data_IF_812388122411
#
_entry.id   IF_812388122411
#
_cell.length_a   1.000
_cell.length_b   1.000
_cell.length_c   1.000
_cell.angle_alpha   90.00
_cell.angle_beta   90.00
_cell.angle_gamma   90.00
#
_symmetry.space_group_name_H-M   'P 1'
#
loop_
_entity.id
_entity.type
_entity.pdbx_description
1 polymer ?
#
# COMPACT_ATOMS: atom_id res chain seq x y z
N UNK A 1 -26.61 -6.05 14.83
CA UNK A 1 -25.76 -4.57 14.97
C UNK A 1 -25.88 -4.20 13.84
N UNK A 2 -25.91 -2.30 14.36
CA UNK A 2 -25.81 -1.40 12.91
C UNK A 2 -25.15 -0.96 13.08
N UNK A 3 -23.93 -0.52 11.62
CA UNK A 3 -22.92 -0.58 11.68
C UNK A 3 -23.22 1.04 10.08
N UNK A 4 -22.11 1.82 10.41
CA UNK A 4 -21.85 3.13 9.50
C UNK A 4 -20.66 2.94 9.20
N UNK A 5 -20.04 2.47 7.93
CA UNK A 5 -18.98 2.16 7.38
C UNK A 5 -18.33 3.32 6.46
N UNK A 6 -16.94 3.74 7.08
CA UNK A 6 -16.42 4.58 6.18
C UNK A 6 -15.19 3.87 5.40
N UNK A 7 -15.34 4.38 4.30
CA UNK A 7 -14.16 3.70 3.60
C UNK A 7 -13.72 4.22 1.84
N UNK A 8 -12.82 3.79 1.30
CA UNK A 8 -12.82 4.48 -0.08
C UNK A 8 -11.89 3.35 -1.12
N UNK A 9 -10.47 3.33 -0.59
CA UNK A 9 -9.58 1.88 -1.38
C UNK A 9 -10.38 0.58 -1.51
N UNK A 10 -10.00 0.01 -2.63
CA UNK A 10 -9.90 -1.44 -2.92
C UNK A 10 -9.52 -2.60 -1.40
N UNK A 11 -8.48 -1.64 -0.30
CA UNK A 11 -8.24 -2.45 0.85
C UNK A 11 -9.13 -2.20 1.67
N UNK A 12 -10.44 -1.42 1.93
CA UNK A 12 -11.89 -1.30 2.58
C UNK A 12 -12.96 -2.63 1.83
N UNK A 13 -12.28 -2.96 0.60
CA UNK A 13 -13.96 -4.09 0.03
C UNK A 13 -14.39 -5.03 0.83
N UNK A 14 -12.94 -5.86 1.28
CA UNK A 14 -13.02 -7.27 2.32
C UNK A 14 -13.96 -6.94 3.39
N UNK A 15 -13.52 -5.55 4.07
CA UNK A 15 -14.01 -5.15 5.20
C UNK A 15 -16.02 -5.55 5.32
N UNK A 16 -16.01 -4.28 4.19
CA UNK A 16 -17.18 -4.23 3.68
C UNK A 16 -18.00 -5.40 3.39
N UNK A 17 -17.95 -5.82 2.55
CA UNK A 17 -18.24 -7.62 2.11
C UNK A 17 -18.21 -8.20 3.27
N UNK A 18 -17.66 -8.63 4.49
CA UNK A 18 -17.80 -9.23 5.47
C UNK A 18 -18.90 -8.46 6.63
N UNK A 19 -18.65 -7.46 6.83
CA UNK A 19 -20.04 -7.23 7.80
C UNK A 19 -21.16 -7.31 6.83
N UNK A 20 -21.54 -7.35 5.65
CA UNK A 20 -22.99 -7.21 4.78
C UNK A 20 -22.95 -9.15 4.77
N UNK A 21 -22.31 -9.72 4.19
CA UNK A 21 -22.03 -11.15 4.71
C UNK A 21 -22.28 -11.74 6.04
N UNK A 22 -21.52 -11.29 7.49
CA UNK A 22 -21.74 -11.99 8.55
C UNK A 22 -23.29 -11.56 9.27
N UNK A 23 -23.83 -10.58 8.40
CA UNK A 23 -25.21 -9.97 8.96
C UNK A 23 -25.41 -8.94 9.67
N UNK A 24 -24.43 -8.09 9.78
CA UNK A 24 -24.49 -6.93 10.10
C UNK A 24 -25.44 -6.10 9.43
N UNK A 25 -25.97 -5.50 10.19
CA UNK A 25 -26.71 -4.02 9.53
C UNK A 25 -26.13 -2.68 9.12
N UNK A 26 -25.39 -3.09 7.86
CA UNK A 26 -24.71 -1.48 7.56
C UNK A 26 -25.68 -0.73 7.04
N UNK A 27 -26.51 0.20 8.15
CA UNK A 27 -27.16 1.27 7.65
C UNK A 27 -27.05 2.20 6.93
N UNK A 28 -25.45 2.21 6.68
CA UNK A 28 -24.98 3.57 6.05
C UNK A 28 -23.56 3.90 5.52
N UNK A 29 -23.08 3.77 4.02
CA UNK A 29 -21.06 3.62 3.65
C UNK A 29 -21.35 4.63 3.35
N UNK A 30 -20.04 5.89 4.12
CA UNK A 30 -19.31 6.89 3.75
C UNK A 30 -17.98 7.08 3.00
N UNK A 31 -18.10 7.30 2.23
CA UNK A 31 -17.16 7.50 1.02
C UNK A 31 -16.56 8.79 0.34
N UNK A 32 -15.30 8.41 -0.22
CA UNK A 32 -14.75 10.00 -1.20
C UNK A 32 -15.83 10.56 -1.90
N UNK A 33 -15.87 11.78 -2.51
CA UNK A 33 -16.42 12.04 -3.87
C UNK A 33 -15.81 11.45 -4.77
N UNK A 34 -16.55 10.99 -5.98
CA UNK A 34 -15.48 10.86 -7.19
C UNK A 34 -14.70 11.39 -7.53
N UNK A 35 -13.82 10.99 -7.76
CA UNK A 35 -11.97 11.86 -8.57
C UNK A 35 -12.21 11.19 -9.55
N UNK A 36 -11.55 12.49 -10.60
CA UNK A 36 -11.14 12.03 -11.87
C UNK A 36 -10.05 11.01 -11.64
N UNK A 37 -9.88 9.39 -12.55
CA UNK A 37 -8.71 8.49 -12.41
C UNK A 37 -8.25 8.13 -13.38
N UNK A 38 -6.91 7.65 -13.55
CA UNK A 38 -6.66 7.40 -14.70
C UNK A 38 -6.14 8.57 -15.62
N UNK A 39 -5.14 8.26 -16.42
CA UNK A 39 -5.36 8.77 -17.71
C UNK A 39 -6.48 9.48 -18.74
N UNK A 40 -7.33 8.64 -18.59
CA UNK A 40 -8.63 9.09 -19.35
C UNK A 40 -9.45 10.20 -18.69
N UNK A 41 -9.09 10.35 -17.40
CA UNK A 41 -9.74 10.91 -16.17
C UNK A 41 -11.19 11.02 -15.92
N UNK A 42 -11.46 9.88 -16.92
CA UNK A 42 -13.56 9.14 -16.13
C UNK A 42 -13.05 9.10 -14.58
N UNK A 43 -14.57 9.62 -14.61
CA UNK A 43 -15.45 9.63 -13.03
C UNK A 43 -15.71 8.05 -13.25
N UNK A 44 -14.61 7.53 -12.21
CA UNK A 44 -15.12 5.97 -11.85
C UNK A 44 -15.02 6.01 -9.74
N UNK A 45 -16.21 5.38 -9.99
CA UNK A 45 -16.72 5.19 -8.79
C UNK A 45 -15.40 4.25 -7.99
N UNK A 46 -16.20 5.06 -6.97
CA UNK A 46 -14.73 4.58 -5.71
C UNK A 46 -15.25 2.72 -5.30
N UNK A 47 -14.10 1.80 -4.97
CA UNK A 47 -14.82 0.36 -4.77
C UNK A 47 -15.79 0.30 -3.98
N UNK A 48 -15.88 1.09 -2.89
CA UNK A 48 -17.11 0.82 -1.59
C UNK A 48 -17.73 1.62 -1.78
N UNK A 49 -17.67 2.74 -2.85
CA UNK A 49 -19.37 2.63 -3.27
C UNK A 49 -20.22 2.38 -4.20
N UNK A 50 -19.18 2.06 -4.93
CA UNK A 50 -19.98 0.47 -5.66
C UNK A 50 -20.60 -1.10 -5.12
N UNK A 51 -20.10 -1.05 -4.24
CA UNK A 51 -21.09 -2.22 -3.35
C UNK A 51 -21.93 -1.51 -2.60
N UNK A 52 -22.04 -0.12 -2.62
CA UNK A 52 -22.75 0.21 -1.72
C UNK A 52 -23.80 0.41 -2.58
N UNK A 53 -23.83 0.97 -3.91
CA UNK A 53 -24.73 1.12 -4.85
C UNK A 53 -25.23 -0.34 -5.19
N UNK A 54 -24.53 -1.70 -5.24
CA UNK A 54 -25.04 -3.11 -5.08
C UNK A 54 -26.16 -3.37 -4.94
N UNK A 55 -24.84 -3.31 -3.00
CA UNK A 55 -26.17 -3.62 -1.59
C UNK A 55 -27.12 -2.82 -1.57
N UNK A 56 -27.35 -1.39 -2.38
CA UNK A 56 -28.71 -0.65 -2.13
C UNK A 56 -28.61 0.16 -0.65
N UNK A 57 -27.67 0.25 -0.10
CA UNK A 57 -27.17 0.96 1.22
C UNK A 57 -26.93 2.86 0.91
N UNK A 58 -27.46 3.31 1.98
CA UNK A 58 -27.47 4.74 2.02
C UNK A 58 -26.21 5.04 1.83
N UNK A 59 -25.81 5.91 1.43
CA UNK A 59 -24.23 6.01 0.68
C UNK A 59 -24.41 7.86 0.98
N UNK A 60 -23.46 8.02 1.74
CA UNK A 60 -22.86 9.71 1.41
C UNK A 60 -21.12 10.16 1.11
N UNK A 61 -20.92 10.88 0.39
CA UNK A 61 -20.16 11.50 -0.16
C UNK A 61 -20.08 12.82 0.01
N UNK A 62 -19.72 13.12 1.69
CA UNK A 62 -19.73 14.64 1.92
C UNK A 62 -17.94 14.96 1.52
N UNK A 63 -17.91 16.26 0.87
CA UNK A 63 -16.61 16.95 0.46
C UNK A 63 -15.76 16.75 2.19
N UNK A 64 -16.42 17.04 3.03
CA UNK A 64 -15.13 16.70 4.72
C UNK A 64 -15.90 16.03 5.66
N UNK A 65 -15.72 15.49 6.60
CA UNK A 65 -16.86 15.07 7.61
C UNK A 65 -16.92 16.06 8.49
N UNK A 66 -16.82 17.60 8.00
CA UNK A 66 -17.74 18.54 8.83
C UNK A 66 -18.89 19.47 8.05
N UNK A 67 -18.79 18.72 7.27
CA UNK A 67 -20.13 19.16 5.94
C UNK A 67 -21.22 18.70 7.33
N UNK A 68 -21.89 20.02 6.82
CA UNK A 68 -23.00 20.33 8.03
C UNK A 68 -24.14 19.31 8.59
N UNK A 69 -24.73 19.17 7.49
CA UNK A 69 -26.12 18.04 7.69
C UNK A 69 -25.38 16.34 7.80
N UNK A 70 -24.07 16.09 7.87
CA UNK A 70 -23.81 14.69 7.84
C UNK A 70 -23.90 14.27 9.02
N UNK A 71 -23.90 14.86 10.11
CA UNK A 71 -23.92 14.56 11.06
C UNK A 71 -25.32 14.22 11.78
N UNK A 72 -26.28 15.25 11.47
CA UNK A 72 -27.78 14.80 11.46
C UNK A 72 -27.71 13.88 11.27
N UNK A 73 -27.98 13.44 9.59
CA UNK A 73 -27.94 12.33 8.50
C UNK A 73 -27.47 11.04 9.36
N UNK A 74 -26.04 11.23 10.06
CA UNK A 74 -25.79 9.94 10.25
C UNK A 74 -26.40 9.50 12.10
N UNK A 75 -26.80 10.11 12.24
CA UNK A 75 -27.45 10.55 13.83
C UNK A 75 -29.45 9.74 13.75
N UNK A 76 -29.84 10.02 12.31
CA UNK A 76 -31.23 9.23 12.22
C UNK A 76 -31.01 7.95 11.83
N UNK A 77 -29.62 7.69 11.73
CA UNK A 77 -29.41 5.85 11.04
C UNK A 77 -29.28 5.31 12.42
N UNK A 78 -28.98 6.19 13.24
CA UNK A 78 -28.77 5.60 15.01
C UNK A 78 -28.03 4.39 14.75
N UNK A 79 -26.52 4.81 14.43
CA UNK A 79 -25.85 3.94 14.53
C UNK A 79 -25.04 2.85 16.00
N UNK A 80 -25.15 2.17 16.05
CA UNK A 80 -24.27 0.79 17.09
C UNK A 80 -23.14 1.60 17.44
N UNK A 81 -22.23 0.88 15.86
CA UNK A 81 -20.75 1.15 16.07
C UNK A 81 -20.40 2.05 14.52
N UNK A 82 -19.16 2.35 14.23
CA UNK A 82 -18.53 3.11 12.97
C UNK A 82 -17.40 2.19 12.90
N UNK A 83 -17.20 1.82 11.68
CA UNK A 83 -16.08 1.41 11.41
C UNK A 83 -15.22 2.31 10.16
N UNK A 84 -13.95 2.28 10.30
CA UNK A 84 -13.17 3.57 9.76
C UNK A 84 -12.15 2.49 9.07
N UNK A 85 -12.13 2.78 7.06
CA UNK A 85 -10.70 1.32 6.90
C UNK A 85 -10.77 2.47 5.92
N UNK A 86 -9.39 3.21 5.75
CA UNK A 86 -8.57 3.64 5.07
C UNK A 86 -9.84 5.05 4.40
N UNK A 87 -10.30 5.56 5.08
CA UNK A 87 -10.85 6.66 4.63
C UNK A 87 -10.50 7.61 3.98
N UNK A 88 -9.31 8.21 4.70
CA UNK A 88 -8.57 9.49 4.24
C UNK A 88 -8.42 10.64 4.52
N UNK A 89 -9.59 10.95 5.36
CA UNK A 89 -9.61 12.34 6.20
C UNK A 89 -9.89 12.23 7.28
N UNK A 90 -9.76 13.31 8.59
CA UNK A 90 -9.37 13.29 9.71
C UNK A 90 -10.95 13.27 10.57
N UNK A 91 -11.74 12.40 10.89
CA UNK A 91 -12.88 12.92 11.79
C UNK A 91 -13.20 13.55 13.03
N UNK A 92 -13.86 14.48 12.76
CA UNK A 92 -14.11 15.42 13.94
C UNK A 92 -14.53 14.80 15.17
N UNK A 93 -14.27 14.97 16.05
CA UNK A 93 -14.75 14.50 17.63
C UNK A 93 -16.15 14.02 17.94
N UNK A 94 -17.45 14.88 17.13
CA UNK A 94 -18.29 14.57 17.23
C UNK A 94 -18.76 13.33 16.73
N UNK A 95 -18.59 13.06 15.34
CA UNK A 95 -18.47 11.88 14.50
C UNK A 95 -17.98 10.30 14.95
N UNK A 96 -16.77 10.77 15.82
CA UNK A 96 -16.27 9.72 16.22
C UNK A 96 -17.01 9.22 17.53
N UNK A 97 -17.41 10.16 18.64
CA UNK A 97 -18.45 9.85 19.44
C UNK A 97 -20.17 9.34 19.15
N UNK A 98 -20.87 9.79 18.12
CA UNK A 98 -21.73 9.74 17.35
C UNK A 98 -22.12 8.44 17.61
N UNK A 99 -21.86 7.08 17.50
CA UNK A 99 -22.45 5.55 17.58
C UNK A 99 -21.80 5.36 19.46
N UNK A 100 -23.10 4.87 19.87
CA UNK A 100 -22.61 4.31 20.87
C UNK A 100 -21.64 3.09 21.59
N UNK A 101 -21.15 2.81 20.57
CA UNK A 101 -19.97 1.68 20.79
C UNK A 101 -19.01 2.48 20.28
N UNK A 102 -18.62 3.47 19.95
CA UNK A 102 -18.00 4.49 19.58
C UNK A 102 -17.12 4.07 17.70
N UNK A 103 -16.44 4.40 17.54
CA UNK A 103 -15.97 4.00 16.00
C UNK A 103 -14.38 3.25 16.54
N UNK A 104 -14.62 2.41 15.53
CA UNK A 104 -12.88 1.24 15.70
C UNK A 104 -12.36 1.57 13.87
N UNK A 105 -11.39 1.52 13.76
CA UNK A 105 -10.62 1.73 12.81
C UNK A 105 -9.49 0.40 12.74
N UNK A 106 -9.40 -0.36 11.26
CA UNK A 106 -8.48 -1.52 10.80
C UNK A 106 -7.58 -0.64 10.65
N UNK A 107 -6.21 -0.88 11.02
CA UNK A 107 -5.02 -0.41 10.57
C UNK A 107 -4.15 -1.53 10.68
N UNK A 108 -3.68 -1.31 9.06
CA UNK A 108 -2.44 -2.10 8.46
C UNK A 108 -1.00 -2.70 8.89
N UNK A 109 -0.69 -2.36 10.49
CA UNK A 109 0.13 -2.64 10.98
C UNK A 109 0.17 -3.44 12.67
N UNK A 110 0.83 -4.09 12.69
CA UNK A 110 1.01 -4.62 14.62
C UNK A 110 1.53 -2.98 15.70
N UNK A 111 0.24 -2.29 15.91
CA UNK A 111 0.34 -1.34 16.37
C UNK A 111 0.85 -1.83 18.10
N UNK A 112 1.81 -0.56 18.89
CA UNK A 112 2.13 0.54 18.39
C UNK A 112 3.12 0.85 17.05
N UNK A 113 3.34 -0.29 16.37
CA UNK A 113 4.76 0.21 15.78
C UNK A 113 4.03 0.57 14.10
N UNK A 114 4.21 1.10 13.68
CA UNK A 114 4.18 2.27 12.19
C UNK A 114 2.79 2.58 12.33
N UNK A 115 2.04 3.50 13.18
CA UNK A 115 1.19 4.48 13.04
C UNK A 115 1.45 5.28 11.80
N UNK A 116 0.02 5.76 10.86
CA UNK A 116 0.03 6.68 10.14
C UNK A 116 -0.51 5.97 8.62
N UNK A 117 0.10 6.51 7.17
CA UNK A 117 -0.62 6.56 6.47
C UNK A 117 0.13 5.50 5.41
N UNK A 118 1.31 5.07 5.45
CA UNK A 118 1.89 4.40 5.06
C UNK A 118 2.65 2.93 5.52
N UNK A 119 2.07 2.28 6.47
CA UNK A 119 2.62 0.92 7.62
C UNK A 119 2.86 0.02 6.57
N UNK A 120 1.66 -0.37 5.34
CA UNK A 120 2.14 -1.81 4.57
C UNK A 120 3.52 -1.39 4.03
N UNK A 121 3.49 -0.69 3.19
CA UNK A 121 5.58 0.33 2.63
C UNK A 121 6.17 -0.05 3.41
N UNK A 122 5.96 0.56 4.65
CA UNK A 122 7.04 1.23 5.93
C UNK A 122 7.32 -0.49 6.40
N UNK A 123 6.73 -1.49 6.64
CA UNK A 123 7.57 -2.74 6.83
C UNK A 123 7.80 -3.80 6.35
N UNK A 124 7.88 -3.35 4.29
CA UNK A 124 8.51 -4.19 3.86
C UNK A 124 9.66 -3.17 3.58
N UNK A 125 9.83 -1.84 3.45
CA UNK A 125 10.89 -1.16 3.39
C UNK A 125 11.86 -1.33 4.31
N UNK A 126 11.74 -1.62 5.77
CA UNK A 126 12.48 -1.66 6.85
C UNK A 126 12.32 -3.18 6.79
N UNK A 127 11.99 -3.88 6.27
CA UNK A 127 12.59 -5.23 5.96
C UNK A 127 12.05 -6.19 6.94
N UNK A 128 11.00 -6.15 7.80
CA UNK A 128 10.54 -6.36 8.67
C UNK A 128 10.08 -8.14 8.18
N UNK A 129 10.00 -8.72 9.04
CA UNK A 129 9.53 -10.27 8.55
C UNK A 129 8.29 -10.75 9.05
N UNK A 130 7.56 -9.69 9.82
CA UNK A 130 5.93 -9.97 10.15
C UNK A 130 5.44 -8.58 10.00
N UNK A 131 4.18 -8.71 9.57
CA UNK A 131 3.15 -7.44 10.19
C UNK A 131 1.93 -8.21 10.53
N UNK A 132 1.16 -6.94 10.37
CA UNK A 132 -0.41 -7.88 10.81
C UNK A 132 -1.46 -6.68 10.57
N UNK A 133 -2.68 -6.43 10.91
CA UNK A 133 -3.89 -5.84 10.98
C UNK A 133 -3.81 -5.56 12.77
N UNK A 134 -4.32 -4.11 12.91
CA UNK A 134 -4.93 -4.22 14.49
C UNK A 134 -6.37 -3.40 14.23
N UNK A 135 -7.66 -3.84 14.99
CA UNK A 135 -8.29 -2.93 14.83
C UNK A 135 -8.67 -2.46 16.34
N UNK A 136 -8.73 -1.16 16.12
CA UNK A 136 -8.19 -0.35 17.44
C UNK A 136 -9.66 0.36 17.18
N UNK A 137 -9.57 1.52 18.11
CA UNK A 137 -10.71 2.92 19.37
C UNK A 137 -10.15 4.21 18.27
N UNK A 138 -11.01 4.27 17.49
CA UNK A 138 -10.66 6.08 16.97
C UNK A 138 -10.44 6.95 17.88
N UNK A 139 -9.35 7.61 18.15
CA UNK A 139 -9.57 8.64 19.02
C UNK A 139 -8.67 10.22 18.32
N UNK A 140 -8.84 11.33 18.71
CA UNK A 140 -8.41 12.44 17.74
C UNK A 140 -6.74 12.03 17.22
N UNK A 141 -6.37 11.61 18.00
CA UNK A 141 -4.85 11.81 18.03
C UNK A 141 -5.00 10.27 17.36
N UNK A 142 -3.51 10.45 16.30
CA UNK A 142 -3.41 9.99 15.05
C UNK A 142 -3.01 8.16 15.58
N UNK A 143 -3.52 7.29 15.11
CA UNK A 143 -3.82 5.93 15.26
C UNK A 143 -3.21 5.26 16.73
N UNK A 144 -3.56 6.04 17.92
CA UNK A 144 -2.88 6.04 18.86
C UNK A 144 -4.05 5.86 20.22
N UNK A 145 -5.26 5.05 19.52
CA UNK A 145 -6.28 4.95 20.30
C UNK A 145 -6.16 3.28 20.96
N UNK A 146 -6.59 2.88 21.54
CA UNK A 146 -6.89 1.66 22.33
C UNK A 146 -7.15 0.41 21.68
N UNK A 147 -6.19 -0.51 21.79
CA UNK A 147 -6.33 -1.99 20.58
C UNK A 147 -7.29 -2.95 21.09
N UNK A 148 -7.94 -2.97 20.43
CA UNK A 148 -9.19 -4.69 20.77
C UNK A 148 -8.25 -5.89 20.42
N UNK A 149 -8.16 -6.07 18.93
CA UNK A 149 -7.35 -7.49 18.29
C UNK A 149 -6.61 -7.22 17.42
N UNK A 150 -5.84 -7.94 17.28
CA UNK A 150 -4.34 -7.69 16.22
C UNK A 150 -4.63 -9.25 16.02
N UNK A 151 -3.82 -9.43 14.56
CA UNK A 151 -3.70 -10.34 13.95
C UNK A 151 -2.54 -10.36 13.21
N UNK A 152 -1.28 -11.20 13.13
CA UNK A 152 -0.39 -11.24 12.68
C UNK A 152 -0.11 -12.01 11.66
N UNK A 153 0.83 -11.64 10.22
CA UNK A 153 0.88 -12.04 9.19
C UNK A 153 2.58 -12.26 8.69
N UNK A 154 3.13 -13.20 8.03
CA UNK A 154 4.77 -13.28 7.71
C UNK A 154 4.49 -12.13 6.56
N UNK A 155 5.31 -11.42 6.50
CA UNK A 155 6.05 -11.24 5.09
C UNK A 155 6.86 -11.93 4.09
N UNK A 156 6.30 -12.34 2.64
CA UNK A 156 7.11 -13.06 2.23
C UNK A 156 8.39 -12.72 1.73
N UNK A 157 9.68 -13.35 1.44
CA UNK A 157 10.66 -13.12 0.80
C UNK A 157 10.33 -11.45 -0.47
N UNK A 158 9.78 -12.30 -1.42
CA UNK A 158 9.79 -11.39 -2.57
C UNK A 158 8.56 -10.94 -2.72
N UNK A 159 7.58 -10.77 -1.58
CA UNK A 159 6.33 -10.03 -1.33
C UNK A 159 6.20 -8.62 -1.71
N UNK A 160 5.50 -8.18 -2.82
CA UNK A 160 5.01 -6.75 -3.12
C UNK A 160 4.31 -6.27 -2.02
N UNK A 161 4.27 -5.02 -2.33
CA UNK A 161 3.21 -4.29 -1.07
C UNK A 161 1.70 -4.07 -1.69
N UNK A 162 1.50 -4.43 -3.44
CA UNK A 162 0.17 -4.83 -3.74
C UNK A 162 -0.03 -6.46 -3.52
N UNK A 163 0.47 -7.26 -3.04
CA UNK A 163 -0.10 -8.99 -3.19
C UNK A 163 -0.16 -8.21 -1.21
N UNK A 164 0.43 -7.87 -0.67
CA UNK A 164 0.61 -7.70 0.86
C UNK A 164 -0.74 -6.43 1.36
N UNK A 165 -0.74 -6.10 0.81
CA UNK A 165 -2.60 -5.22 0.76
C UNK A 165 -3.67 -6.28 0.94
N UNK A 166 -3.48 -6.56 -0.31
CA UNK A 166 -4.37 -7.51 -0.71
C UNK A 166 -4.75 -9.05 0.40
N UNK A 167 -3.86 -9.60 0.99
CA UNK A 167 -3.70 -10.30 2.24
C UNK A 167 -3.77 -9.76 3.43
N UNK A 168 -3.59 -8.41 3.65
CA UNK A 168 -3.78 -7.52 4.88
C UNK A 168 -5.14 -7.22 5.10
N UNK A 169 -6.03 -7.16 3.91
CA UNK A 169 -7.00 -6.89 3.67
C UNK A 169 -8.46 -7.51 4.27
N UNK A 170 -8.06 -8.68 3.78
CA UNK A 170 -8.77 -9.87 3.82
C UNK A 170 -9.06 -10.53 4.97
N UNK A 171 -7.07 -10.34 6.19
CA UNK A 171 -6.89 -10.34 7.74
C UNK A 171 -7.63 -9.52 8.21
N UNK A 172 -7.65 -7.96 7.74
CA UNK A 172 -8.21 -6.92 8.65
C UNK A 172 -10.19 -7.58 8.30
N UNK A 173 -10.46 -7.81 7.67
CA UNK A 173 -11.49 -8.40 7.80
C UNK A 173 -12.71 -9.05 8.80
N UNK A 174 -11.88 -10.13 8.63
CA UNK A 174 -11.59 -11.06 9.92
C UNK A 174 -11.68 -10.61 11.07
N UNK A 175 -10.49 -10.28 11.48
CA UNK A 175 -10.12 -9.74 12.45
C UNK A 175 -11.17 -8.54 12.74
N UNK A 176 -11.92 -7.60 12.13
CA UNK A 176 -12.84 -6.80 12.08
C UNK A 176 -14.31 -7.65 13.05
N UNK A 177 -14.60 -8.59 12.33
CA UNK A 177 -16.07 -9.53 12.35
C UNK A 177 -15.44 -9.74 13.52
N UNK A 178 -14.61 -10.92 14.12
CA UNK A 178 -14.32 -11.43 15.47
C UNK A 178 -14.10 -10.07 16.57
N UNK A 179 -13.62 -8.89 16.23
CA UNK A 179 -13.23 -7.75 17.14
C UNK A 179 -15.04 -6.98 17.56
N UNK A 180 -15.89 -6.96 16.59
CA UNK A 180 -17.31 -6.37 16.86
C UNK A 180 -18.27 -7.66 17.35
N UNK A 181 -17.81 -8.86 17.02
CA UNK A 181 -18.28 -9.90 17.95
C UNK A 181 -18.15 -9.80 19.05
N UNK A 182 -16.98 -9.87 19.58
CA UNK A 182 -16.75 -10.02 20.78
C UNK A 182 -17.03 -8.37 21.71
N UNK A 183 -17.24 -7.27 20.98
CA UNK A 183 -17.61 -6.44 21.52
C UNK A 183 -19.39 -6.69 21.80
N UNK A 184 -20.12 -6.93 20.64
CA UNK A 184 -21.79 -7.76 20.76
C UNK A 184 -21.75 -8.13 22.11
N UNK A 185 -20.92 -8.93 22.66
CA UNK A 185 -20.95 -10.08 23.56
C UNK A 185 -20.74 -9.47 25.28
N UNK A 186 -19.74 -8.28 25.13
CA UNK A 186 -19.34 -7.49 26.22
C UNK A 186 -18.05 -8.07 26.41
N UNK A 187 -17.60 -8.64 25.95
CA UNK A 187 -15.97 -9.28 26.11
C UNK A 187 -14.93 -9.11 25.32
N UNK A 188 -14.95 -7.67 24.71
CA UNK A 188 -14.13 -6.96 24.07
C UNK A 188 -13.46 -7.01 25.14
N UNK A 189 -11.47 -6.74 25.20
CA UNK A 189 -10.83 -6.43 26.03
C UNK A 189 -9.76 -4.80 25.27
N UNK A 190 -9.40 -3.91 26.00
CA UNK A 190 -9.07 -3.26 25.21
C UNK A 190 -7.92 -3.07 25.92
N UNK A 191 -6.51 -2.82 25.24
CA UNK A 191 -5.27 -2.77 25.88
C UNK A 191 -4.50 -1.15 25.21
N UNK A 192 -4.55 -0.25 26.28
CA UNK A 192 -3.52 1.22 25.48
C UNK A 192 -2.27 0.54 24.72
N UNK A 193 -1.84 1.79 24.28
CA UNK A 193 -0.73 1.77 23.43
C UNK A 193 0.33 2.05 24.10
N UNK A 194 1.53 1.55 24.16
CA UNK A 194 2.97 2.26 24.61
C UNK A 194 3.44 3.32 24.15
N UNK A 195 2.77 4.14 24.18
CA UNK A 195 3.88 5.21 23.60
C UNK A 195 5.42 5.64 23.25
N UNK A 196 5.61 4.43 24.36
CA UNK A 196 7.31 4.33 24.20
C UNK A 196 7.55 3.21 22.71
N UNK A 197 7.08 2.79 22.34
CA UNK A 197 7.05 1.59 21.37
C UNK A 197 6.54 2.14 20.06
N UNK A 198 6.10 3.54 19.93
CA UNK A 198 5.32 3.76 18.92
C UNK A 198 6.83 4.38 18.02
N UNK A 199 6.14 3.74 16.55
CA UNK A 199 7.06 4.01 15.18
C UNK A 199 5.96 4.87 14.19
N UNK A 200 6.28 5.33 13.62
CA UNK A 200 5.67 6.03 12.42
C UNK A 200 5.96 5.86 10.77
N UNK A 201 4.64 5.50 10.05
CA UNK A 201 4.62 5.24 8.33
C UNK A 201 4.24 6.08 7.89
N UNK A 202 5.06 7.57 7.35
CA UNK A 202 4.26 8.73 6.94
C UNK A 202 4.02 8.46 5.72
N UNK A 203 3.45 8.95 4.75
CA UNK A 203 2.15 8.64 3.46
C UNK A 203 3.67 8.24 2.65
N UNK A 204 3.41 7.85 1.55
CA UNK A 204 4.34 7.40 0.12
C UNK A 204 4.27 8.25 -0.80
N UNK A 205 5.20 8.94 -1.17
CA UNK A 205 5.43 10.01 -2.38
C UNK A 205 6.01 9.70 -3.08
N UNK A 206 6.14 10.29 -4.63
CA UNK A 206 6.87 9.95 -5.68
C UNK A 206 8.11 9.64 -5.09
N UNK A 207 8.36 11.10 -4.44
CA UNK A 207 10.19 11.30 -4.19
C UNK A 207 10.76 10.04 -3.14
N UNK A 208 9.66 9.54 -2.25
CA UNK A 208 10.21 9.01 -1.21
C UNK A 208 10.39 7.52 -2.31
N UNK A 209 9.73 7.09 -3.63
CA UNK A 209 9.98 6.11 -4.33
C UNK A 209 10.95 5.73 -5.51
N UNK A 210 12.26 6.96 -5.67
CA UNK A 210 13.30 7.67 -6.19
C UNK A 210 14.53 6.11 -5.47
N UNK A 211 14.66 5.45 -6.55
CA UNK A 211 15.92 4.40 -6.38
C UNK A 211 17.18 5.64 -5.59
N UNK A 212 17.84 5.07 -4.98
CA UNK A 212 19.17 5.52 -4.68
C UNK A 212 20.20 4.45 -4.79
N UNK A 213 20.88 4.14 -6.44
CA UNK A 213 22.00 3.00 -6.58
C UNK A 213 22.94 3.28 -5.70
N UNK A 214 23.41 3.96 -4.17
CA UNK A 214 24.31 4.28 -3.85
C UNK A 214 23.90 3.10 -2.64
N UNK A 215 22.24 2.57 -2.23
CA UNK A 215 22.01 1.74 -1.00
C UNK A 215 22.24 0.65 -1.55
N UNK A 216 22.77 -0.56 -0.89
CA UNK A 216 22.88 -2.01 -1.20
C UNK A 216 21.62 -2.32 -1.86
N UNK A 217 21.69 -3.78 -2.89
CA UNK A 217 20.75 -4.07 -3.67
C UNK A 217 19.52 -4.71 -2.48
N UNK A 218 19.92 -5.18 -1.49
CA UNK A 218 18.59 -5.60 -0.97
C UNK A 218 17.37 -4.30 -0.17
N UNK A 219 18.37 -3.36 0.19
CA UNK A 219 17.71 -2.15 0.52
C UNK A 219 16.93 -1.42 -1.15
N UNK A 220 17.51 -1.33 -2.18
CA UNK A 220 17.07 -1.10 -2.97
C UNK A 220 16.10 -2.04 -3.47
N UNK A 221 15.98 -3.63 -3.37
CA UNK A 221 14.55 -4.58 -3.41
C UNK A 221 13.93 -4.11 -2.96
N UNK A 222 13.75 -3.60 -1.93
CA UNK A 222 12.73 -3.50 -0.66
C UNK A 222 11.81 -1.97 -0.98
N UNK A 223 12.80 -1.27 -1.54
CA UNK A 223 12.23 -0.20 -2.16
C UNK A 223 11.34 -0.26 -3.17
N UNK A 224 11.87 -1.38 -4.42
CA UNK A 224 11.01 -1.20 -5.34
C UNK A 224 9.80 -2.38 -4.64
N UNK A 225 10.05 -3.51 -4.13
CA UNK A 225 8.47 -4.20 -3.79
C UNK A 225 7.96 -3.33 -2.95
N UNK A 226 8.14 -2.70 -2.01
CA UNK A 226 7.27 -1.98 -1.35
C UNK A 226 6.54 -0.58 -2.48
N UNK A 227 6.81 -0.47 -3.51
CA UNK A 227 6.38 0.32 -3.78
C UNK A 227 5.66 -0.04 -5.45
N UNK A 228 5.58 -1.62 -5.37
CA UNK A 228 5.23 -2.30 -6.53
C UNK A 228 3.32 -2.59 -5.88
N UNK A 229 2.53 -1.97 -6.73
CA UNK A 229 2.56 -1.96 -8.09
C UNK A 229 2.77 -0.15 -8.09
N UNK A 230 1.93 0.88 -7.04
CA UNK A 230 1.88 2.11 -6.86
C UNK A 230 2.65 2.56 -5.41
N UNK A 231 3.33 3.92 -5.95
CA UNK A 231 3.60 4.53 -6.71
C UNK A 231 4.63 3.89 -8.02
N UNK A 232 5.40 2.82 -7.71
CA UNK A 232 6.17 2.11 -8.46
C UNK A 232 7.89 3.05 -8.32
N UNK A 233 8.49 2.23 -7.98
CA UNK A 233 10.18 2.81 -7.52
C UNK A 233 10.86 3.33 -8.76
N UNK A 234 11.22 4.27 -8.82
CA UNK A 234 11.73 4.64 -10.15
C UNK A 234 13.43 5.45 -10.42
N UNK A 235 14.38 5.01 -10.98
CA UNK A 235 15.29 5.71 -11.67
C UNK A 235 15.22 6.81 -12.86
N UNK A 236 16.13 7.95 -12.31
CA UNK A 236 15.88 9.04 -13.61
C UNK A 236 17.19 8.11 -14.71
N UNK A 237 16.73 9.17 -15.86
CA UNK A 237 17.50 8.21 -16.90
C UNK A 237 17.88 10.02 -18.11
N UNK A 238 18.05 10.03 -18.61
CA UNK A 238 17.98 10.97 -19.88
C UNK A 238 17.44 10.83 -20.63
N UNK A 239 16.37 9.97 -20.82
CA UNK A 239 15.11 9.39 -21.36
C UNK A 239 13.70 9.96 -20.72
N UNK A 240 14.16 10.18 -19.30
CA UNK A 240 12.95 10.47 -18.28
C UNK A 240 13.16 9.20 -17.12
N UNK A 241 12.32 9.21 -16.41
CA UNK A 241 11.96 8.19 -15.45
C UNK A 241 11.52 6.73 -15.92
N UNK A 242 12.79 5.70 -15.70
CA UNK A 242 11.90 4.28 -15.41
C UNK A 242 11.89 4.07 -14.09
N UNK A 243 10.64 3.17 -14.11
CA UNK A 243 9.86 2.38 -12.94
C UNK A 243 10.46 1.33 -13.13
N UNK A 244 10.99 0.28 -11.86
CA UNK A 244 11.35 -0.65 -12.05
C UNK A 244 10.45 -1.61 -11.19
N UNK A 245 10.28 -2.89 -11.66
CA UNK A 245 9.70 -4.30 -11.11
C UNK A 245 10.50 -5.62 -10.88
N UNK A 246 10.18 -6.71 -9.99
CA UNK A 246 10.68 -7.48 -9.80
C UNK A 246 12.23 -8.33 -9.88
N UNK A 247 12.55 -7.19 -8.34
CA UNK A 247 14.12 -7.33 -8.17
C UNK A 247 14.17 -8.26 -7.85
N UNK A 248 15.76 -8.97 -7.75
CA UNK A 248 16.18 -10.24 -7.07
C UNK A 248 17.84 -9.93 -7.17
N UNK A 249 18.22 -10.15 -5.54
CA UNK A 249 19.27 -9.41 -5.12
C UNK A 249 20.56 -10.78 -5.83
N UNK A 250 21.61 -10.24 -5.80
CA UNK A 250 22.93 -10.72 -6.58
C UNK A 250 24.10 -10.47 -6.16
N UNK A 251 24.05 -11.53 -5.19
CA UNK A 251 25.64 -11.34 -4.25
C UNK A 251 26.64 -11.29 -4.77
N UNK A 252 27.87 -10.62 -4.41
CA UNK A 252 29.15 -10.72 -4.38
C UNK A 252 29.40 -9.72 -6.35
N UNK A 253 28.62 -9.64 -6.77
CA UNK A 253 28.51 -8.83 -7.90
C UNK A 253 29.28 -7.54 -7.55
N UNK A 254 30.11 -6.77 -8.27
CA UNK A 254 30.25 -5.10 -8.50
C UNK A 254 30.66 -4.80 -9.64
N UNK A 255 30.35 -3.36 -8.90
CA UNK A 255 30.13 -2.42 -10.38
C UNK A 255 30.09 -1.04 -9.19
N UNK A 256 29.91 -0.24 -10.08
CA UNK A 256 29.96 1.33 -9.76
C UNK A 256 28.70 1.60 -9.75
N UNK A 257 27.68 1.93 -8.53
CA UNK A 257 26.33 2.34 -8.27
C UNK A 257 25.97 2.85 -9.49
N UNK A 258 24.52 2.05 -9.70
CA UNK A 258 24.01 2.30 -11.07
C UNK A 258 24.78 2.08 -12.13
N UNK A 259 25.41 1.54 -12.37
CA UNK A 259 25.81 0.95 -13.56
C UNK A 259 25.23 -0.46 -14.26
N UNK A 260 24.90 -0.30 -15.21
CA UNK A 260 24.40 -1.25 -16.17
C UNK A 260 25.10 -2.51 -16.41
N UNK A 261 25.57 -3.65 -15.88
CA UNK A 261 26.39 -4.81 -15.61
C UNK A 261 25.80 -5.96 -17.15
N UNK A 262 24.49 -5.66 -17.20
CA UNK A 262 23.82 -6.42 -17.88
C UNK A 262 22.90 -6.09 -18.58
N UNK A 263 22.64 -6.30 -20.19
CA UNK A 263 21.15 -5.46 -20.83
C UNK A 263 20.68 -7.10 -21.72
N UNK A 264 21.37 -7.91 -21.79
CA UNK A 264 20.95 -9.20 -23.08
C UNK A 264 20.32 -10.44 -22.42
N UNK A 265 19.36 -10.59 -21.93
CA UNK A 265 18.88 -11.40 -21.52
C UNK A 265 18.11 -11.64 -19.75
N UNK A 266 18.66 -9.82 -19.30
CA UNK A 266 18.45 -9.87 -17.62
C UNK A 266 18.85 -8.80 -17.89
N UNK A 267 18.46 -7.21 -17.08
CA UNK A 267 18.48 -5.89 -16.79
C UNK A 267 19.80 -6.27 -15.43
N UNK A 268 20.53 -6.07 -15.45
CA UNK A 268 21.39 -6.06 -14.05
C UNK A 268 22.18 -4.84 -13.84
N UNK A 269 21.48 -4.45 -11.99
CA UNK A 269 22.34 -3.13 -12.15
C UNK A 269 23.08 -2.95 -10.87
N UNK A 270 23.96 -2.42 -11.14
CA UNK A 270 24.87 -2.54 -9.71
C UNK A 270 24.32 -1.72 -8.46
N UNK A 271 24.84 -1.91 -7.24
CA UNK A 271 24.55 -1.37 -6.18
C UNK A 271 25.90 -0.65 -5.48
N UNK A 272 25.31 -0.14 -4.61
CA UNK A 272 26.50 0.79 -3.34
C UNK A 272 26.90 -1.09 -2.48
N UNK A 273 26.46 -2.13 -2.66
CA UNK A 273 26.51 -3.29 -2.09
C UNK A 273 26.08 -4.36 -3.18
N UNK A 274 26.69 -4.88 -3.44
CA UNK A 274 25.54 -5.94 -4.60
C UNK A 274 25.14 -5.57 -6.16
N UNK A 275 24.93 -6.58 -6.75
CA UNK A 275 23.60 -6.10 -7.73
C UNK A 275 22.38 -6.58 -7.73
N UNK A 276 21.57 -5.58 -8.32
CA UNK A 276 19.91 -6.22 -8.89
C UNK A 276 19.97 -6.19 -10.17
N UNK A 277 19.39 -8.30 -10.12
CA UNK A 277 18.66 -8.23 -11.54
C UNK A 277 17.14 -7.44 -11.32
N UNK A 278 16.93 -7.28 -12.83
CA UNK A 278 15.39 -6.67 -13.02
C UNK A 278 14.68 -7.10 -13.83
N UNK A 279 13.31 -7.90 -13.29
CA UNK A 279 12.63 -9.05 -14.02
C UNK A 279 11.69 -7.69 -15.25
N UNK A 280 11.37 -6.42 -14.89
CA UNK A 280 10.24 -5.56 -15.70
C UNK A 280 10.64 -4.42 -15.31
N UNK A 281 10.07 -3.51 -16.42
CA UNK A 281 10.74 -1.78 -16.56
C UNK A 281 9.34 -0.92 -17.12
N UNK A 282 9.25 0.04 -16.58
CA UNK A 282 8.24 1.22 -17.32
C UNK A 282 8.63 2.41 -17.29
N UNK A 283 9.35 2.69 -18.60
CA UNK A 283 9.43 3.77 -19.00
C UNK A 283 8.74 4.69 -18.94
N UNK A 284 8.88 6.44 -18.62
CA UNK A 284 7.76 7.41 -19.11
C UNK A 284 6.73 7.18 -19.88
N UNK A 285 5.28 7.42 -19.44
CA UNK A 285 4.28 7.08 -20.53
C UNK A 285 4.03 5.86 -21.47
N UNK A 286 4.83 4.39 -21.26
CA UNK A 286 4.75 3.39 -21.71
C UNK A 286 4.03 1.99 -20.90
N UNK A 287 3.88 1.09 -21.21
CA UNK A 287 3.45 0.01 -20.34
C UNK A 287 4.79 -0.83 -19.51
N UNK A 288 4.20 -1.28 -18.37
CA UNK A 288 4.90 -2.52 -18.11
C UNK A 288 5.04 -3.67 -18.74
N UNK A 289 6.70 -3.58 -18.89
CA UNK A 289 6.82 -5.00 -20.23
C UNK A 289 7.84 -6.40 -19.08
N UNK A 290 7.63 -6.65 -19.30
CA UNK A 290 8.95 -8.04 -19.30
C UNK A 290 9.91 -7.17 -20.06
N UNK A 291 11.43 -7.66 -19.32
CA UNK A 291 12.58 -7.53 -20.05
C UNK A 291 12.85 -8.29 -20.73
N UNK A 292 12.47 -8.47 -22.22
CA UNK A 292 12.78 -9.05 -23.47
C UNK A 292 13.45 -8.16 -24.46
N UNK A 293 13.32 -6.42 -23.91
CA UNK A 293 13.55 -5.60 -24.08
C UNK A 293 14.38 -4.50 -24.11
N UNK A 294 15.85 -4.86 -22.55
CA UNK A 294 17.05 -4.53 -23.13
C UNK A 294 17.68 -4.73 -24.66
N UNK A 295 17.47 -5.60 -24.69
CA UNK A 295 17.52 -6.12 -26.40
C UNK A 295 17.00 -5.50 -28.02
N UNK A 296 17.49 -4.16 -28.02
CA UNK A 296 17.40 -3.49 -29.35
C UNK A 296 16.53 -2.05 -29.07
N UNK A 297 16.98 -0.92 -28.40
CA UNK A 297 17.11 0.47 -28.69
C UNK A 297 17.93 1.23 -28.14
N UNK A 298 19.02 1.78 -28.76
CA UNK A 298 19.95 3.28 -27.96
C UNK A 298 20.89 2.42 -26.93
N UNK A 299 21.83 1.69 -27.48
CA UNK A 299 23.10 1.59 -26.69
C UNK A 299 23.83 2.36 -28.08
N UNK A 300 23.38 4.04 -27.90
CA UNK A 300 24.56 4.49 -28.14
C UNK A 300 25.61 5.32 -26.99
N UNK A 301 26.90 4.65 -27.73
CA UNK A 301 27.78 5.17 -26.42
C UNK A 301 28.14 6.32 -25.83
N UNK A 302 27.73 6.99 -25.17
CA UNK A 302 27.92 8.34 -24.38
C UNK A 302 28.00 8.57 -23.31
N UNK A 303 28.81 7.77 -22.56
CA UNK A 303 29.44 8.30 -21.33
C UNK A 303 31.21 7.81 -20.74
N UNK A 304 31.99 8.59 -22.19
CA UNK A 304 33.47 8.46 -21.43
C UNK A 304 34.24 9.42 -22.48
N UNK A 305 34.07 10.84 -22.81
CA UNK A 305 35.27 11.45 -23.50
C UNK A 305 36.73 10.85 -23.51
N UNK A 306 37.32 10.28 -24.39
CA UNK A 306 39.08 10.42 -24.60
C UNK A 306 39.25 11.43 -25.53
N UNK A 307 40.03 11.89 -25.63
CA UNK A 307 40.66 12.67 -27.08
C UNK A 307 41.26 11.73 -27.77
N UNK A 308 40.95 12.08 -28.92
CA UNK A 308 41.62 11.67 -30.22
C UNK A 308 43.18 12.31 -30.46
N UNK A 309 43.92 11.42 -30.60
CA UNK A 309 45.23 11.73 -31.19
C UNK A 309 45.15 12.30 -32.73
N UNK A 310 45.49 13.38 -33.13
CA UNK A 310 46.12 13.18 -34.58
C UNK A 310 47.61 13.81 -34.31
N UNK A 311 48.42 13.25 -35.41
CA UNK A 311 49.42 13.15 -35.24
C UNK A 311 50.05 14.80 -36.17
N UNK A 312 51.59 14.83 -35.69
CA UNK A 312 52.03 16.14 -36.41
C UNK A 312 52.45 15.94 -37.39
N UNK A 313 52.45 17.66 -38.07
CA UNK A 313 53.37 17.58 -38.89
C UNK A 313 53.79 19.68 -38.60
N UNK A 314 55.12 19.77 -38.43
CA UNK A 314 55.50 20.87 -37.77
C UNK A 314 55.64 22.24 -39.13
N UNK A 315 55.44 23.15 -37.98
CA UNK A 315 56.93 24.16 -37.98
C UNK A 315 56.52 25.88 -37.52
N UNK A 316 57.39 26.60 -37.05
CA UNK A 316 57.83 27.64 -36.87
C UNK A 316 57.03 28.64 -36.06
N UNK A 317 57.52 29.05 -34.83
CA UNK A 317 57.54 30.30 -34.07
C UNK A 317 58.65 31.14 -34.70
N UNK A 318 58.34 32.78 -34.33
CA UNK A 318 58.40 33.10 -33.50
C UNK A 318 57.69 34.65 -33.23
N UNK A 319 57.30 35.46 -32.19
CA UNK A 319 57.61 36.16 -31.33
C UNK A 319 56.15 37.01 -30.10
N UNK A 320 56.86 37.39 -29.09
CA UNK A 320 56.12 38.50 -28.15
C UNK A 320 56.76 39.93 -28.29
N UNK A 321 56.12 40.48 -28.08
CA UNK A 321 56.04 41.52 -26.59
C UNK A 321 54.54 41.84 -25.72
N UNK A 322 54.21 41.37 -24.60
CA UNK A 322 54.43 42.23 -23.72
C UNK A 322 53.56 43.09 -22.84
N UNK A 323 53.04 43.47 -21.79
CA UNK A 323 52.58 44.09 -20.89
C UNK A 323 50.88 44.49 -20.85
N UNK A 324 50.66 45.19 -19.58
CA UNK A 324 50.77 45.23 -18.12
C UNK A 324 49.80 45.37 -17.31
N UNK A 325 50.41 45.78 -16.34
CA UNK A 325 49.56 45.67 -14.68
C UNK A 325 48.32 46.58 -14.22
N UNK A 326 47.57 46.14 -13.61
CA UNK A 326 46.69 46.65 -12.53
C UNK A 326 46.04 46.26 -11.53
N UNK A 327 46.78 46.67 -10.19
CA UNK A 327 46.13 46.48 -8.83
C UNK A 327 45.21 47.07 -8.89
N UNK A 328 43.93 46.47 -7.72
CA UNK A 328 43.32 47.18 -6.87
C UNK A 328 42.21 47.10 -5.75
N UNK A 329 42.32 47.11 -4.07
CA UNK A 329 41.61 46.38 -3.44
C UNK A 329 40.41 47.73 -3.33
N UNK A 330 39.47 46.21 -2.25
CA UNK A 330 38.64 47.01 -1.02
C UNK A 330 37.74 47.91 -1.67
N UNK A 331 36.01 47.48 -0.77
CA UNK A 331 35.40 48.17 0.69
C UNK A 331 33.95 47.34 0.63
N UNK A 332 34.27 47.48 1.84
CA UNK A 332 32.61 47.14 2.45
C UNK A 332 31.75 47.94 2.78
N UNK A 333 30.51 47.26 2.48
CA UNK A 333 29.38 47.73 3.27
C UNK A 333 28.21 47.04 3.98
N UNK A 334 28.27 47.49 4.80
CA UNK A 334 26.87 46.28 5.99
C UNK A 334 25.61 46.48 5.21
N UNK A 335 24.62 45.75 5.90
CA UNK A 335 23.51 45.62 6.41
C UNK A 335 22.31 44.40 6.47
N UNK A 336 22.38 44.05 7.87
CA UNK A 336 20.93 43.93 8.39
C UNK A 336 19.82 42.81 8.13
N UNK A 337 19.88 41.42 8.56
CA UNK A 337 18.70 40.31 8.91
C UNK A 337 17.42 40.83 8.94
N UNK A 338 16.50 39.87 8.27
CA UNK A 338 15.79 39.18 9.45
C UNK A 338 15.66 37.90 9.18
N UNK A 339 15.74 36.92 10.75
CA UNK A 339 15.25 35.81 10.30
C UNK A 339 13.83 35.75 10.47
N UNK A 340 12.89 33.96 9.81
CA UNK A 340 12.83 33.54 10.94
C UNK A 340 13.04 31.65 10.32
N UNK A 341 14.10 31.32 11.47
CA UNK A 341 13.03 29.63 11.92
C UNK A 341 13.03 28.48 10.64
N UNK A 342 13.99 27.89 10.72
CA UNK A 342 13.45 26.58 10.30
C UNK A 342 13.85 24.96 11.56
N UNK A 343 12.73 24.29 12.07
CA UNK A 343 12.78 23.56 12.45
C UNK A 343 14.03 22.00 12.44
N UNK A 344 14.74 21.21 13.72
CA UNK A 344 15.97 20.69 13.07
C UNK A 344 15.49 19.40 12.54
N UNK A 345 16.11 18.92 11.85
CA UNK A 345 16.98 17.65 11.26
C UNK A 345 17.14 16.88 12.56
N UNK A 346 16.78 15.00 12.10
CA UNK A 346 17.27 14.18 12.74
C UNK A 346 18.28 13.88 12.43
N UNK A 347 19.63 13.33 14.01
CA UNK A 347 20.40 12.82 13.37
C UNK A 347 20.26 11.18 13.09
N UNK A 348 20.89 10.86 12.10
CA UNK A 348 21.33 9.41 12.02
C UNK A 348 22.00 8.73 13.46
N UNK A 349 21.45 7.71 14.31
CA UNK A 349 21.73 7.13 15.22
C UNK A 349 22.46 5.54 14.63
N UNK A 350 23.57 5.30 15.04
CA UNK A 350 24.53 4.12 14.55
C UNK A 350 24.48 2.97 15.41
N UNK A 351 24.27 1.88 14.45
CA UNK A 351 24.59 0.32 14.60
C UNK A 351 25.90 -0.09 15.17
N UNK A 352 26.47 0.34 16.34
CA UNK A 352 27.72 -0.65 16.66
C UNK A 352 26.99 -1.66 18.40
N UNK A 353 27.39 -2.92 17.91
CA UNK A 353 27.97 -3.88 18.86
C UNK A 353 27.27 -4.42 20.33
N UNK A 354 27.17 -5.59 19.72
CA UNK A 354 26.69 -6.72 20.81
C UNK A 354 27.24 -7.77 20.84
N UNK A 355 28.14 -8.25 21.32
CA UNK A 355 29.52 -9.47 20.93
C UNK A 355 28.70 -10.82 21.45
N UNK A 356 29.68 -11.57 20.67
CA UNK A 356 29.30 -13.09 21.29
C UNK A 356 29.60 -13.06 22.80
N UNK A 357 29.37 -14.07 23.73
CA UNK A 357 29.67 -15.34 24.24
C UNK A 357 28.72 -15.60 25.41
N UNK A 358 28.24 -17.17 25.62
CA UNK A 358 27.74 -17.25 26.94
C UNK A 358 27.36 -19.20 26.35
N UNK A 359 27.72 -20.06 25.92
CA UNK A 359 27.59 -21.52 26.16
C UNK A 359 27.35 -22.12 27.01
N UNK A 360 26.08 -22.84 26.70
CA UNK A 360 25.93 -24.65 27.46
C UNK A 360 24.56 -24.26 28.34
N UNK A 361 23.80 -25.91 27.71
CA UNK A 361 23.63 -27.14 28.24
C UNK A 361 21.84 -26.76 29.42
N UNK A 362 20.89 -27.10 28.39
CA UNK A 362 20.30 -28.45 29.19
C UNK A 362 19.73 -29.31 28.01
N UNK A 363 19.65 -30.40 27.68
CA UNK A 363 19.49 -31.66 26.90
C UNK A 363 18.47 -32.12 28.13
N UNK A 364 17.64 -33.29 27.83
CA UNK A 364 16.68 -34.01 28.31
C UNK A 364 15.28 -33.52 28.55
N UNK A 365 14.23 -33.57 27.95
CA UNK A 365 13.13 -34.60 28.59
C UNK A 365 12.22 -34.73 26.77
N UNK A 366 12.20 -36.10 26.47
CA UNK A 366 11.49 -36.56 25.43
C UNK A 366 10.33 -37.82 26.35
N UNK A 367 9.04 -37.52 26.11
CA UNK A 367 8.38 -38.42 26.15
C UNK A 367 7.06 -38.10 25.94
N UNK A 368 6.66 -39.18 24.32
CA UNK A 368 5.12 -39.38 24.34
C UNK A 368 4.13 -38.25 24.32
N UNK A 369 3.70 -38.29 22.87
CA UNK A 369 2.32 -38.36 22.74
C UNK A 369 2.00 -38.54 20.84
N UNK A 370 2.20 -40.04 20.37
CA UNK A 370 1.09 -40.60 19.70
C UNK A 370 0.43 -39.86 18.75
N UNK A 371 0.49 -40.43 17.07
CA UNK A 371 -0.37 -40.01 15.99
C UNK A 371 -1.65 -40.68 15.44
N UNK A 372 -2.67 -40.33 15.29
CA UNK A 372 -3.53 -40.66 14.89
C UNK A 372 -3.15 -41.37 13.30
N UNK A 373 -3.90 -43.05 12.87
CA UNK A 373 -3.66 -43.64 11.73
C UNK A 373 -4.39 -42.85 10.84
N UNK A 374 -3.94 -43.02 9.19
CA UNK A 374 -5.31 -42.82 8.28
C UNK A 374 -6.20 -44.62 8.08
N UNK A 375 -7.01 -43.74 8.00
CA UNK A 375 -8.51 -45.07 7.70
C UNK A 375 -8.84 -44.30 6.59
N UNK A 376 -8.95 -45.17 5.15
CA UNK A 376 -9.86 -45.23 3.87
C UNK A 376 -10.92 -46.45 4.37
N UNK A 377 -12.12 -45.79 3.73
CA UNK A 377 -12.78 -47.43 3.33
C UNK A 377 -12.97 -47.03 1.90
N UNK A 378 -12.79 -47.88 0.85
CA UNK A 378 -13.07 -48.52 -0.49
C UNK A 378 -14.63 -48.83 -0.82
N UNK A 379 -14.78 -47.96 -1.72
CA UNK A 379 -16.35 -48.75 -2.02
C UNK A 379 -16.16 -48.86 -3.77
N UNK A 380 -16.28 -50.00 -4.82
CA UNK A 380 -16.54 -50.34 -5.82
C UNK A 380 -17.61 -49.48 -6.54
N UNK A 381 -17.51 -48.75 -7.79
CA UNK A 381 -18.40 -49.15 -9.02
C UNK A 381 -19.92 -49.82 -9.53
N UNK A 382 -20.73 -48.68 -9.85
CA UNK A 382 -21.40 -49.06 -11.12
C UNK A 382 -22.20 -47.72 -11.22
N UNK A 383 -22.57 -47.10 -12.59
CA UNK A 383 -22.32 -47.18 -13.44
C UNK A 383 -22.46 -45.84 -14.63
N UNK A 384 -22.01 -45.47 -15.30
CA UNK A 384 -22.53 -44.98 -17.04
C UNK A 384 -23.85 -44.04 -16.63
N UNK A 385 -23.98 -42.86 -17.38
CA UNK A 385 -23.90 -42.35 -18.07
C UNK A 385 -23.91 -40.86 -18.26
N UNK A 386 -23.70 -40.06 -19.43
CA UNK A 386 -23.65 -39.14 -20.32
C UNK A 386 -24.09 -37.37 -19.92
N UNK A 387 -23.12 -36.73 -20.11
CA UNK A 387 -23.51 -35.60 -20.30
C UNK A 387 -24.20 -35.04 -21.15
N UNK A 388 -25.42 -34.01 -21.37
CA UNK A 388 -24.26 -32.76 -21.93
C UNK A 388 -25.16 -31.27 -21.08
N UNK A 389 -24.24 -30.46 -21.52
CA UNK A 389 -24.57 -28.86 -21.39
C UNK A 389 -26.07 -28.26 -21.53
N UNK A 390 -26.84 -27.57 -20.90
CA UNK A 390 -27.71 -26.64 -21.65
C UNK A 390 -27.19 -25.26 -21.11
N UNK A 391 -26.81 -23.92 -22.01
CA UNK A 391 -26.92 -22.56 -21.37
C UNK A 391 -28.37 -22.04 -21.78
N UNK A 392 -28.48 -20.64 -21.44
CA UNK A 392 -29.27 -19.76 -21.68
C UNK A 392 -31.21 -19.59 -22.42
N UNK A 393 -31.48 -18.37 -21.22
CA UNK A 393 -33.00 -18.08 -22.02
C UNK A 393 -33.78 -18.23 -21.64
N UNK A 394 -35.10 -17.30 -21.30
CA UNK A 394 -36.25 -16.85 -21.68
C UNK A 394 -37.35 -17.67 -20.91
N UNK A 395 -37.53 -17.06 -19.37
CA UNK A 395 -39.16 -17.21 -19.01
C UNK A 395 -39.33 -15.62 -18.86
N UNK A 396 -40.94 -15.62 -20.28
CA UNK A 396 -41.89 -14.48 -20.03
C UNK A 396 -43.06 -15.18 -20.76
N UNK A 397 -44.07 -14.60 -20.23
CA UNK A 397 -45.41 -14.90 -20.61
C UNK A 397 -46.12 -16.49 -21.38
N UNK A 398 -47.20 -16.24 -20.30
CA UNK A 398 -48.30 -16.64 -20.63
C UNK A 398 -49.82 -17.26 -19.75
N UNK A 399 -50.63 -16.17 -18.92
CA UNK A 399 -51.76 -16.94 -18.61
C UNK A 399 -52.42 -15.77 -18.07
N UNK A 400 -53.79 -15.23 -17.87
CA UNK A 400 -54.52 -15.60 -19.05
C UNK A 400 -55.48 -14.26 -19.05
N UNK A 401 -56.11 -14.11 -19.73
CA UNK A 401 -57.42 -12.70 -20.30
C UNK A 401 -58.58 -13.74 -20.14
N UNK A 402 -59.45 -13.18 -19.90
CA UNK A 402 -60.80 -13.71 -19.71
C UNK A 402 -62.00 -12.52 -19.02
N UNK A 403 -62.36 -11.95 -19.36
CA UNK A 403 -63.68 -11.81 -20.10
C UNK A 403 -64.65 -10.91 -19.20
N UNK A 404 -64.79 -9.78 -19.30
CA UNK A 404 -65.88 -8.91 -18.99
C UNK A 404 -67.55 -9.23 -17.97
N UNK A 405 -67.44 -7.42 -17.58
CA UNK A 405 -68.65 -6.61 -17.29
C UNK A 405 -69.66 -7.40 -16.30
N UNK A 406 -70.05 -6.36 -15.41
CA UNK A 406 -71.24 -6.38 -14.72
C UNK A 406 -71.05 -4.61 -14.07
N UNK A 407 -72.53 -3.85 -14.42
CA UNK A 407 -72.11 -2.73 -14.18
C UNK A 407 -72.86 -2.25 -12.94
N UNK A 408 -73.13 -0.63 -12.34
CA UNK A 408 -74.32 -0.03 -11.54
C UNK A 408 -73.53 -0.08 -9.68
N UNK A 409 -72.72 1.14 -9.45
CA UNK A 409 -73.26 2.71 -8.62
C UNK A 409 -74.47 2.10 -7.31
N UNK A 410 -74.31 3.04 -6.76
CA UNK A 410 -73.46 3.75 -6.14
C UNK A 410 -73.71 4.80 -4.53
N UNK A 411 -72.77 5.60 -4.08
CA UNK A 411 -73.13 6.57 -2.92
C UNK A 411 -72.24 6.56 -1.62
N UNK A 412 -71.66 7.59 -1.04
CA UNK A 412 -70.78 7.84 0.13
C UNK A 412 -70.00 8.63 0.05
#
# INVERSE_FOLDING_TARGET
MRVVFWGTPDFAEPALRALIGEGFEVVGVVTRPDKPQGRSREIIPSPVKQIALDEEITLFQPKNARDGDLYEELTELRPDVSVVVAYGHILPQKIIDLPRLGTLNIHASLLPALRGAGPIQAAIRLGHTETGVTVMRVVPALDAGPMILQAEAPILEDETYGELQVRLAELGALTLVEALTLISLGKAEETEQDESRATYAPKVTRETSRIDWRDSALEVSRLIRASDPKPGAFAKTPKGDVKMFGPKVMDGIKGKPGEVLKTTGELVIACGLDALRISEVQPAGKNRKADDHAAGQSADRGLAGRPRRHQRRDHASPRLPQKGNGDHARARRQRRDPHPVAAPGYPNALLADAGAAGAARADEMLVHRQRPRRHRPRLRRSGSAAHPQIDLRARRAANSAGVENRRQRPLG
#
